data_IF_860069627507
#
_entry.id   IF_860069627507
#
_cell.length_a   1.000
_cell.length_b   1.000
_cell.length_c   1.000
_cell.angle_alpha   90.00
_cell.angle_beta   90.00
_cell.angle_gamma   90.00
#
_symmetry.space_group_name_H-M   'P 1'
#
loop_
_entity.id
_entity.type
_entity.pdbx_description
1 polymer ?
#
# COMPACT_ATOMS: atom_id res chain seq x y z
N UNK A 1 -4.32 16.45 -4.18
CA UNK A 1 -6.20 17.19 -3.87
C UNK A 1 -6.32 17.45 -3.10
N UNK A 2 -6.13 16.69 -1.35
CA UNK A 2 -6.55 17.31 -0.06
C UNK A 2 -5.67 18.69 0.61
N UNK A 3 -4.09 18.78 0.07
CA UNK A 3 -4.17 19.98 0.10
C UNK A 3 -4.66 21.44 -0.02
N UNK A 4 -5.08 21.37 -1.85
CA UNK A 4 -5.63 22.23 -2.11
C UNK A 4 -7.16 22.08 -1.63
N UNK A 5 -7.97 20.99 -1.36
CA UNK A 5 -9.28 21.09 -0.46
C UNK A 5 -9.18 22.05 0.80
N UNK A 6 -8.10 21.80 1.44
CA UNK A 6 -8.31 22.43 2.51
C UNK A 6 -8.03 23.97 2.35
N UNK A 7 -6.90 24.17 1.83
CA UNK A 7 -6.80 25.76 1.49
C UNK A 7 -7.96 26.02 1.14
N UNK A 8 -8.95 25.53 -0.02
CA UNK A 8 -10.58 26.33 -0.24
C UNK A 8 -11.42 26.37 1.25
N UNK A 9 -11.38 25.29 2.22
CA UNK A 9 -12.13 25.24 3.48
C UNK A 9 -11.85 26.07 4.46
N UNK A 10 -10.17 26.74 4.31
CA UNK A 10 -10.05 28.07 5.64
C UNK A 10 -10.03 28.62 4.73
N UNK A 11 -9.62 29.03 3.70
CA UNK A 11 -10.23 30.58 3.11
C UNK A 11 -11.69 31.04 3.42
N UNK A 12 -12.48 29.62 2.93
CA UNK A 12 -13.78 30.17 3.02
C UNK A 12 -14.20 30.35 4.76
N UNK A 13 -13.98 29.43 5.47
CA UNK A 13 -14.18 29.48 7.00
C UNK A 13 -13.64 30.69 7.47
N UNK A 14 -12.36 31.00 7.11
CA UNK A 14 -12.00 32.93 7.49
C UNK A 14 -12.85 33.72 6.89
N UNK A 15 -13.53 33.44 5.61
CA UNK A 15 -14.34 34.40 5.05
C UNK A 15 -15.61 34.71 5.28
N UNK A 16 -16.20 33.79 6.05
CA UNK A 16 -16.98 33.63 6.58
C UNK A 16 -17.87 33.63 8.26
N UNK A 17 -17.01 33.12 8.86
CA UNK A 17 -16.59 33.14 10.70
C UNK A 17 -15.38 33.72 10.60
N UNK A 18 -14.55 33.56 10.42
CA UNK A 18 -13.13 34.29 11.01
C UNK A 18 -12.27 33.50 11.33
N UNK A 19 -11.77 34.19 12.30
CA UNK A 19 -10.30 33.09 13.45
C UNK A 19 -11.09 31.92 13.87
N UNK A 20 -11.91 32.03 14.90
CA UNK A 20 -13.04 30.93 15.64
C UNK A 20 -13.20 29.56 14.49
N UNK A 21 -13.73 30.40 13.09
CA UNK A 21 -14.35 28.89 12.41
C UNK A 21 -13.02 28.37 11.68
N UNK A 22 -12.01 29.49 11.05
CA UNK A 22 -10.87 28.42 10.56
C UNK A 22 -10.10 27.98 11.81
N UNK A 23 -9.99 27.89 13.01
CA UNK A 23 -9.52 27.24 13.92
C UNK A 23 -10.67 25.76 14.00
N UNK A 24 -11.74 26.01 14.00
CA UNK A 24 -13.09 25.06 14.09
C UNK A 24 -12.49 23.80 12.85
N UNK A 25 -12.35 24.74 12.08
CA UNK A 25 -12.31 24.16 10.56
C UNK A 25 -10.75 22.96 10.57
N UNK A 26 -9.98 23.53 11.04
CA UNK A 26 -8.64 22.89 11.26
C UNK A 26 -8.37 22.20 12.31
N UNK A 27 -9.30 22.32 13.44
CA UNK A 27 -9.71 20.76 14.51
C UNK A 27 -10.46 19.83 13.39
N UNK A 28 -11.14 20.20 12.90
CA UNK A 28 -12.10 19.02 12.38
C UNK A 28 -11.14 18.39 10.88
N UNK A 29 -10.34 19.28 10.03
CA UNK A 29 -9.85 18.91 9.37
C UNK A 29 -8.34 18.56 9.13
N UNK A 30 -7.88 18.74 10.20
CA UNK A 30 -6.60 19.06 10.33
C UNK A 30 -5.89 17.44 11.15
N UNK A 31 -7.18 17.69 12.48
CA UNK A 31 -6.67 16.90 13.62
C UNK A 31 -7.36 15.33 13.24
N UNK A 32 -8.28 15.43 13.50
CA UNK A 32 -9.66 14.18 13.44
C UNK A 32 -9.50 13.81 12.09
N UNK A 33 -9.53 14.47 10.96
CA UNK A 33 -9.42 13.84 9.92
C UNK A 33 -8.47 13.88 8.39
N UNK A 34 -7.15 13.56 8.94
CA UNK A 34 -6.46 14.24 8.42
C UNK A 34 -6.08 12.62 7.60
N UNK A 35 -6.70 11.47 7.41
CA UNK A 35 -6.10 10.27 7.15
C UNK A 35 -7.69 10.10 6.09
N UNK A 36 -8.58 10.76 5.69
CA UNK A 36 -9.82 10.43 4.79
C UNK A 36 -8.97 10.49 3.68
N UNK A 37 -8.88 11.13 2.95
CA UNK A 37 -8.52 11.35 1.96
C UNK A 37 -7.34 9.69 1.63
N UNK A 38 -6.79 9.82 2.09
CA UNK A 38 -5.60 8.19 2.26
C UNK A 38 -6.24 6.83 1.98
N UNK A 39 -7.23 7.06 3.14
CA UNK A 39 -8.29 5.83 3.19
C UNK A 39 -9.08 5.58 2.04
N UNK A 40 -9.77 6.97 0.93
CA UNK A 40 -10.27 6.74 0.09
C UNK A 40 -9.47 6.59 -1.37
N UNK A 41 -8.57 7.27 -1.07
CA UNK A 41 -7.52 6.61 -2.16
C UNK A 41 -6.83 5.25 -2.60
N UNK A 42 -6.62 4.82 -1.38
CA UNK A 42 -6.72 2.93 -1.12
C UNK A 42 -7.79 2.53 -1.47
N UNK A 43 -8.58 2.83 -1.52
CA UNK A 43 -9.66 1.68 -2.35
C UNK A 43 -9.35 1.31 -3.73
N UNK A 44 -9.40 2.57 -4.24
CA UNK A 44 -8.63 2.80 -6.02
C UNK A 44 -7.35 1.95 -6.16
N UNK A 45 -6.40 2.17 -5.16
CA UNK A 45 -5.43 1.31 -5.56
C UNK A 45 -5.39 -0.13 -4.91
N UNK A 46 -6.42 -0.69 -4.05
CA UNK A 46 -6.72 -1.94 -3.79
C UNK A 46 -7.43 -2.92 -4.72
N UNK A 47 -8.35 -1.86 -5.83
CA UNK A 47 -9.07 -2.49 -6.87
C UNK A 47 -8.15 -2.94 -7.43
N UNK A 48 -6.84 -1.96 -8.39
CA UNK A 48 -5.98 -2.32 -9.39
C UNK A 48 -5.10 -3.41 -8.94
N UNK A 49 -4.73 -2.99 -7.70
CA UNK A 49 -3.63 -4.20 -6.84
C UNK A 49 -4.17 -5.56 -7.19
N UNK A 50 -5.76 -5.78 -6.98
CA UNK A 50 -6.11 -6.90 -6.90
C UNK A 50 -6.16 -7.68 -8.29
N UNK A 51 -6.57 -6.61 -9.09
CA UNK A 51 -6.59 -7.08 -10.48
C UNK A 51 -5.46 -7.42 -11.22
N UNK A 52 -3.92 -6.59 -11.03
CA UNK A 52 -3.07 -7.12 -11.24
C UNK A 52 -2.58 -8.11 -10.44
N UNK A 53 -3.00 -8.14 -9.64
CA UNK A 53 -2.15 -9.87 -8.82
C UNK A 53 -2.96 -11.16 -9.55
N UNK A 54 -4.31 -11.13 -9.92
CA UNK A 54 -5.12 -11.63 -10.67
C UNK A 54 -5.10 -12.17 -12.40
N UNK A 55 -3.42 -11.38 -12.39
CA UNK A 55 -3.08 -11.26 -13.95
C UNK A 55 -4.03 -10.89 -14.94
N UNK A 56 -4.98 -9.83 -14.63
CA UNK A 56 -5.80 -9.30 -15.32
C UNK A 56 -5.00 -8.03 -16.44
N UNK A 57 -5.62 -8.26 -18.15
CA UNK A 57 -5.47 -7.13 -18.78
C UNK A 57 -5.08 -5.96 -18.22
N UNK A 58 -4.39 -4.66 -18.64
CA UNK A 58 -4.11 -3.46 -18.48
C UNK A 58 -5.34 -2.93 -18.80
N UNK A 59 -6.63 -3.10 -19.77
CA UNK A 59 -7.81 -2.37 -20.12
C UNK A 59 -8.77 -3.11 -18.96
N UNK A 60 -8.51 -4.23 -17.85
CA UNK A 60 -9.59 -4.58 -17.02
C UNK A 60 -8.87 -4.25 -15.87
N UNK A 61 -7.52 -4.23 -15.64
CA UNK A 61 -7.37 -3.42 -14.44
C UNK A 61 -7.72 -1.69 -14.15
N UNK A 62 -7.24 -1.04 -15.72
CA UNK A 62 -8.07 0.51 -15.63
C UNK A 62 -10.08 0.17 -15.38
N UNK A 63 -10.38 -0.67 -15.75
CA UNK A 63 -11.73 -1.28 -15.29
C UNK A 63 -11.97 -1.20 -13.84
N UNK A 64 -11.18 -2.06 -13.02
CA UNK A 64 -10.96 -2.38 -11.96
C UNK A 64 -10.85 -0.58 -10.50
N UNK A 65 -10.14 -0.19 -11.25
CA UNK A 65 -9.65 1.64 -11.13
C UNK A 65 -10.61 2.71 -10.98
N UNK A 66 -11.17 2.09 -12.02
CA UNK A 66 -12.74 3.17 -12.76
C UNK A 66 -13.67 2.65 -10.98
N UNK A 67 -14.06 1.82 -10.94
CA UNK A 67 -14.73 1.00 -9.89
C UNK A 67 -14.57 1.13 -8.73
N UNK A 68 -13.02 1.37 -8.48
CA UNK A 68 -13.08 2.00 -7.36
C UNK A 68 -12.47 3.48 -7.46
N UNK A 69 -12.04 4.13 -8.08
CA UNK A 69 -12.17 5.48 -7.91
C UNK A 69 -14.15 5.99 -7.76
N UNK A 70 -14.97 5.89 -8.13
CA UNK A 70 -16.02 5.45 -8.25
C UNK A 70 -16.63 5.67 -6.45
N UNK A 71 -15.99 4.26 -6.20
CA UNK A 71 -16.35 3.62 -4.53
C UNK A 71 -15.50 5.06 -3.73
N UNK A 72 -14.18 5.38 -3.74
CA UNK A 72 -13.31 6.52 -3.08
C UNK A 72 -14.25 7.90 -3.53
N UNK A 73 -14.86 8.51 -4.48
CA UNK A 73 -15.57 9.53 -4.51
C UNK A 73 -16.71 9.20 -3.93
N UNK A 74 -17.93 7.91 -3.77
CA UNK A 74 -18.38 8.03 -2.65
C UNK A 74 -18.52 7.68 -0.81
N UNK A 75 -17.60 7.13 -0.71
CA UNK A 75 -17.21 7.17 0.23
C UNK A 75 -16.23 8.42 0.73
N UNK A 76 -15.86 9.28 -0.15
CA UNK A 76 -15.16 11.01 0.15
C UNK A 76 -17.11 11.45 0.44
N UNK A 77 -17.71 11.46 -0.07
CA UNK A 77 -18.97 12.54 -0.86
C UNK A 77 -19.63 12.02 0.73
N UNK A 78 -20.13 11.10 0.73
CA UNK A 78 -20.28 10.32 2.40
C UNK A 78 -19.69 11.18 3.41
N UNK A 79 -19.02 11.04 3.69
CA UNK A 79 -17.49 11.89 4.61
C UNK A 79 -17.78 13.19 5.02
N UNK A 80 -18.25 14.11 3.38
CA UNK A 80 -18.02 15.19 3.71
C UNK A 80 -19.15 15.56 3.57
N UNK A 81 -20.49 14.87 3.66
CA UNK A 81 -21.86 15.16 3.18
C UNK A 81 -22.49 14.82 5.09
N UNK A 82 -22.08 14.12 5.60
CA UNK A 82 -21.88 13.57 7.00
C UNK A 82 -21.99 14.90 7.96
N UNK A 83 -21.57 15.69 7.44
CA UNK A 83 -20.69 17.12 8.54
C UNK A 83 -22.25 18.27 7.79
N UNK A 84 -23.01 17.92 6.99
CA UNK A 84 -23.62 19.11 6.42
C UNK A 84 -25.11 18.77 7.30
N UNK A 85 -25.91 17.53 7.60
CA UNK A 85 -26.97 16.65 7.37
C UNK A 85 -27.50 16.53 8.93
N UNK A 86 -26.62 16.42 10.13
CA UNK A 86 -26.75 15.97 11.40
C UNK A 86 -25.36 16.48 12.38
N UNK A 87 -25.40 16.64 13.48
CA UNK A 87 -24.33 16.54 14.55
C UNK A 87 -23.62 15.77 14.35
N UNK A 88 -22.05 16.71 14.01
CA UNK A 88 -21.01 16.64 13.82
C UNK A 88 -20.66 15.62 14.12
N UNK A 89 -20.22 15.79 15.88
CA UNK A 89 -20.02 14.85 16.72
C UNK A 89 -20.60 13.71 17.30
N UNK A 90 -21.48 13.22 16.35
CA UNK A 90 -22.81 11.80 16.60
C UNK A 90 -22.19 11.31 15.53
N UNK A 91 -22.06 11.88 14.06
CA UNK A 91 -21.27 11.12 12.68
C UNK A 91 -20.30 10.91 13.37
N UNK A 92 -19.03 11.87 13.86
CA UNK A 92 -18.01 11.13 13.36
C UNK A 92 -17.79 10.21 14.74
N UNK A 93 -18.63 9.94 16.00
CA UNK A 93 -18.35 8.71 16.66
C UNK A 93 -18.96 7.19 15.74
N UNK A 94 -20.19 7.67 15.44
CA UNK A 94 -20.82 6.64 14.80
C UNK A 94 -20.81 6.08 13.48
N UNK A 95 -20.28 6.67 12.82
CA UNK A 95 -19.97 6.26 11.36
C UNK A 95 -18.05 6.85 10.93
N UNK A 96 -17.57 7.75 11.25
CA UNK A 96 -16.41 8.12 10.80
C UNK A 96 -15.74 6.91 11.61
N UNK A 97 -15.33 7.12 12.90
CA UNK A 97 -14.34 6.55 14.09
C UNK A 97 -14.64 4.92 13.39
N UNK A 98 -15.72 4.27 13.27
CA UNK A 98 -15.38 2.95 13.16
C UNK A 98 -15.06 2.88 11.11
N UNK A 99 -15.56 3.70 10.32
CA UNK A 99 -15.18 3.43 9.23
C UNK A 99 -13.18 3.61 9.01
N UNK A 100 -13.03 4.59 10.26
CA UNK A 100 -11.26 4.22 10.13
C UNK A 100 -10.60 3.45 10.74
N UNK A 101 -11.40 3.01 12.35
CA UNK A 101 -10.95 1.27 12.28
C UNK A 101 -11.47 0.12 11.49
N UNK A 102 -12.33 0.23 10.92
CA UNK A 102 -12.40 -0.49 9.63
C UNK A 102 -11.45 -0.52 8.28
N UNK A 103 -10.74 0.75 8.17
CA UNK A 103 -9.85 0.96 7.71
C UNK A 103 -8.69 0.16 7.54
N UNK A 104 -7.85 0.64 8.97
CA UNK A 104 -6.72 0.49 9.76
C UNK A 104 -6.86 -1.36 9.71
N UNK A 105 -7.95 -2.17 10.00
CA UNK A 105 -7.93 -2.91 9.95
C UNK A 105 -7.71 -3.83 8.99
N UNK A 106 -8.45 -3.39 7.92
CA UNK A 106 -7.81 -4.12 6.88
C UNK A 106 -6.98 -3.77 6.06
N UNK A 107 -5.80 -2.52 6.19
CA UNK A 107 -4.83 -2.44 6.04
C UNK A 107 -3.64 -3.33 6.66
N UNK A 108 -4.10 -3.70 8.01
CA UNK A 108 -3.46 -4.72 8.60
C UNK A 108 -3.57 -6.48 8.06
N UNK A 109 -4.85 -6.16 7.83
CA UNK A 109 -5.12 -7.92 6.71
C UNK A 109 -4.32 -7.81 5.36
N UNK A 110 -4.09 -6.80 4.82
CA UNK A 110 -3.48 -6.63 3.76
C UNK A 110 -2.09 -6.77 3.75
N UNK A 111 -1.92 -6.36 4.75
CA UNK A 111 0.15 -6.38 5.35
C UNK A 111 0.29 -7.91 5.46
N UNK A 112 -1.19 -8.72 6.28
CA UNK A 112 -0.78 -9.66 6.86
C UNK A 112 -0.76 -10.65 5.34
N UNK A 113 -1.84 -10.48 4.37
CA UNK A 113 -1.73 -11.42 3.16
C UNK A 113 -0.88 -11.11 1.95
N UNK A 114 -0.04 -10.40 2.08
CA UNK A 114 0.95 -9.67 0.98
C UNK A 114 2.21 -10.67 1.89
N UNK A 115 2.50 -10.40 3.48
CA UNK A 115 3.58 -10.96 3.93
C UNK A 115 3.58 -13.03 3.79
N UNK A 116 2.10 -13.26 3.55
CA UNK A 116 1.58 -14.91 3.29
C UNK A 116 2.16 -15.24 1.82
N UNK A 117 1.74 -14.53 0.93
CA UNK A 117 1.81 -14.47 0.06
C UNK A 117 3.55 -14.78 -1.03
N UNK A 118 3.90 -13.53 0.12
CA UNK A 118 5.39 -13.75 -0.03
C UNK A 118 6.46 -14.52 0.26
N UNK A 119 5.90 -15.01 1.03
CA UNK A 119 6.59 -16.19 2.44
C UNK A 119 6.22 -17.29 1.27
N UNK A 120 4.98 -17.67 0.76
CA UNK A 120 4.71 -18.56 -0.08
C UNK A 120 5.36 -18.65 -1.55
N UNK A 121 5.56 -17.73 -1.95
CA UNK A 121 5.90 -17.71 -3.23
C UNK A 121 7.48 -17.64 -3.36
N UNK A 122 8.29 -17.12 -2.56
CA UNK A 122 9.61 -17.58 -2.43
C UNK A 122 10.07 -18.68 -2.04
N UNK A 123 9.06 -19.28 -0.99
CA UNK A 123 9.32 -20.63 -0.09
C UNK A 123 9.36 -21.43 -1.45
N UNK A 124 8.68 -21.39 -2.80
CA UNK A 124 8.81 -22.32 -3.79
C UNK A 124 10.33 -22.17 -4.33
N UNK A 125 10.77 -21.36 -4.70
CA UNK A 125 12.17 -21.25 -4.96
C UNK A 125 13.10 -21.45 -3.69
N UNK A 126 12.61 -21.66 -2.55
CA UNK A 126 14.11 -21.64 -1.36
C UNK A 126 14.11 -23.55 -1.65
N UNK A 127 12.25 -24.00 -1.66
CA UNK A 127 12.53 -25.70 -2.03
C UNK A 127 13.68 -26.05 -3.13
N UNK A 128 13.53 -25.33 -4.26
CA UNK A 128 14.15 -25.61 -5.28
C UNK A 128 16.04 -25.16 -5.37
N UNK A 129 16.10 -24.69 -3.77
CA UNK A 129 17.51 -24.27 -3.01
C UNK A 129 18.07 -22.76 -3.91
N UNK A 130 16.80 -21.69 -4.44
CA UNK A 130 17.41 -20.31 -4.13
C UNK A 130 17.64 -19.46 -3.42
N UNK A 131 17.00 -19.92 -2.51
CA UNK A 131 17.12 -19.01 -1.02
C UNK A 131 16.93 -19.85 -0.11
N UNK A 132 17.42 -19.16 1.38
CA UNK A 132 17.20 -20.47 2.85
C UNK A 132 15.93 -19.92 3.10
N UNK A 133 15.56 -20.91 4.15
CA UNK A 133 14.81 -20.66 4.87
C UNK A 133 14.26 -19.30 5.51
N UNK A 134 15.44 -18.76 6.22
CA UNK A 134 15.96 -17.62 6.95
C UNK A 134 15.49 -16.48 6.50
N UNK A 135 16.30 -16.57 4.68
CA UNK A 135 15.70 -15.34 4.02
C UNK A 135 14.41 -15.07 3.71
N UNK A 136 14.17 -16.38 2.91
CA UNK A 136 12.13 -16.15 2.80
C UNK A 136 11.79 -15.41 4.06
N UNK A 137 12.06 -15.84 5.63
CA UNK A 137 11.74 -15.02 6.90
C UNK A 137 11.82 -13.62 6.44
N UNK A 138 13.12 -13.31 6.46
CA UNK A 138 13.41 -12.27 6.33
C UNK A 138 12.67 -11.25 5.22
N UNK A 139 12.48 -11.57 4.02
CA UNK A 139 12.28 -10.79 2.90
C UNK A 139 10.23 -10.68 2.96
N UNK A 140 9.92 -11.65 3.75
CA UNK A 140 8.16 -11.77 3.24
C UNK A 140 7.77 -10.58 4.36
N UNK A 141 8.95 -10.03 5.66
CA UNK A 141 7.45 -9.20 6.40
C UNK A 141 8.82 -7.94 6.74
N UNK A 142 7.59 -6.95 6.72
CA UNK A 142 8.02 -5.50 6.65
C UNK A 142 9.39 -5.51 7.94
N UNK A 143 9.05 -6.06 9.14
CA UNK A 143 10.07 -6.21 10.27
C UNK A 143 11.41 -7.00 9.84
N UNK A 144 11.10 -7.90 9.09
CA UNK A 144 12.43 -8.79 8.60
C UNK A 144 12.98 -7.53 7.28
N UNK A 145 12.68 -7.42 6.66
CA UNK A 145 13.33 -6.34 5.74
C UNK A 145 13.92 -5.04 6.30
N UNK A 146 13.49 -4.77 7.26
CA UNK A 146 14.01 -3.70 8.16
C UNK A 146 15.37 -4.41 8.84
N UNK A 147 15.26 -5.44 10.09
CA UNK A 147 15.96 -6.07 9.85
C UNK A 147 17.55 -6.26 9.26
N UNK A 148 16.94 -7.13 8.33
CA UNK A 148 17.91 -6.93 7.06
C UNK A 148 18.87 -6.01 6.57
N UNK A 149 18.29 -4.65 6.20
CA UNK A 149 18.74 -3.63 5.98
C UNK A 149 20.16 -2.94 7.06
N UNK A 150 19.25 -3.33 8.49
CA UNK A 150 19.99 -2.53 9.59
C UNK A 150 21.26 -3.60 9.70
N UNK A 151 20.77 -5.15 8.89
CA UNK A 151 22.24 -5.84 9.27
C UNK A 151 23.30 -5.44 7.91
N UNK A 152 22.88 -5.21 6.92
CA UNK A 152 23.76 -4.34 6.08
C UNK A 152 24.38 -3.61 5.90
N UNK A 153 24.09 -2.68 6.75
CA UNK A 153 24.73 -1.36 7.36
C UNK A 153 26.24 -1.38 7.78
N UNK A 154 25.90 -3.08 9.03
CA UNK A 154 27.01 -3.76 9.76
C UNK A 154 28.15 -4.17 8.76
N UNK A 155 27.78 -4.00 7.93
CA UNK A 155 28.97 -5.15 6.50
C UNK A 155 29.77 -3.80 6.16
N UNK A 156 31.15 -4.27 5.77
CA UNK A 156 32.11 -3.38 5.36
C UNK A 156 31.48 -2.51 4.24
N UNK A 157 31.51 -1.00 4.10
CA UNK A 157 31.31 -0.38 3.04
C UNK A 157 29.96 -0.05 2.85
N UNK A 158 29.13 -0.67 4.48
CA UNK A 158 27.68 -0.12 4.24
C UNK A 158 27.17 -0.58 3.17
N UNK A 159 26.66 -1.78 3.09
CA UNK A 159 25.98 -2.50 1.99
C UNK A 159 24.24 -2.40 1.80
N UNK A 160 23.90 -1.65 2.88
CA UNK A 160 22.34 -1.00 2.87
C UNK A 160 21.58 -0.95 1.60
N UNK A 161 22.01 -0.15 0.75
CA UNK A 161 21.74 -0.18 -0.86
C UNK A 161 21.53 -1.48 -1.36
N UNK A 162 22.87 -2.18 -1.76
CA UNK A 162 22.77 -3.42 -2.12
C UNK A 162 21.86 -4.49 -1.61
N UNK A 163 21.28 -4.20 -0.18
CA UNK A 163 20.50 -5.29 0.63
C UNK A 163 18.96 -4.48 0.44
N UNK A 164 18.30 -3.22 0.15
CA UNK A 164 17.67 -2.65 -0.33
C UNK A 164 17.03 -3.24 -1.62
N UNK A 165 17.98 -3.07 -3.10
CA UNK A 165 17.80 -3.79 -4.22
C UNK A 165 17.61 -5.44 -4.09
N UNK A 166 18.21 -5.92 -3.13
CA UNK A 166 17.89 -7.58 -3.30
C UNK A 166 16.54 -7.69 -2.42
N UNK A 167 15.80 -6.92 -2.01
CA UNK A 167 15.00 -6.57 -1.09
C UNK A 167 13.69 -6.49 -1.99
N UNK A 168 14.02 -5.60 -2.98
CA UNK A 168 12.76 -5.02 -3.78
C UNK A 168 12.79 -6.24 -5.04
N UNK A 169 14.28 -6.82 -5.33
CA UNK A 169 14.13 -7.54 -6.30
C UNK A 169 13.26 -9.06 -5.98
N UNK A 170 13.28 -9.46 -5.08
CA UNK A 170 12.95 -10.52 -4.14
C UNK A 170 11.53 -10.50 -3.82
N UNK A 171 10.62 -9.36 -3.76
CA UNK A 171 9.56 -9.33 -3.36
C UNK A 171 8.52 -8.76 -4.95
N UNK A 172 9.55 -8.51 -5.96
CA UNK A 172 9.06 -8.29 -7.11
C UNK A 172 9.13 -9.83 -7.91
N UNK A 173 10.09 -10.56 -7.45
CA UNK A 173 9.95 -11.76 -7.85
C UNK A 173 8.80 -12.86 -7.66
N UNK A 174 8.42 -12.57 -6.56
CA UNK A 174 7.29 -13.11 -5.70
C UNK A 174 5.80 -13.08 -6.31
N UNK A 175 5.97 -11.33 -6.74
CA UNK A 175 4.56 -11.23 -7.27
C UNK A 175 4.67 -11.37 -8.68
N UNK A 176 6.21 -11.43 -9.38
CA UNK A 176 5.91 -12.52 -10.74
C UNK A 176 5.48 -13.64 -11.18
N UNK A 177 5.86 -14.68 -9.70
CA UNK A 177 5.66 -16.06 -9.73
C UNK A 177 3.65 -16.07 -9.00
N UNK A 178 3.60 -14.82 -8.80
CA UNK A 178 2.13 -15.29 -8.14
C UNK A 178 1.24 -14.99 -9.64
N UNK A 179 1.45 -13.79 -10.53
CA UNK A 179 1.21 -13.30 -11.78
C UNK A 179 1.46 -14.58 -12.58
N UNK A 180 2.20 -15.28 -12.85
CA UNK A 180 2.42 -16.60 -13.51
C UNK A 180 2.12 -18.01 -13.11
N UNK A 181 1.34 -18.08 -11.45
CA UNK A 181 0.98 -19.49 -11.20
C UNK A 181 -0.60 -19.19 -11.57
N UNK A 182 -1.38 -17.94 -12.27
CA UNK A 182 -2.80 -18.03 -12.35
C UNK A 182 -3.01 -17.90 -13.79
N UNK A 183 -1.45 -18.04 -14.70
CA UNK A 183 -1.65 -18.58 -16.17
C UNK A 183 -2.26 -17.84 -16.82
N UNK A 184 -2.58 -16.35 -16.86
CA UNK A 184 -3.88 -15.59 -17.07
C UNK A 184 -2.89 -14.59 -18.20
N UNK A 185 -1.65 -14.05 -17.88
CA UNK A 185 -0.61 -13.33 -18.31
C UNK A 185 0.74 -14.53 -18.77
N UNK A 186 0.32 -13.95 -20.52
CA UNK A 186 1.30 -14.46 -21.15
C UNK A 186 2.71 -14.34 -21.32
N UNK A 187 3.19 -13.11 -20.61
CA UNK A 187 4.18 -12.37 -20.42
C UNK A 187 5.03 -12.76 -18.95
N UNK A 188 3.66 -13.23 -17.96
CA UNK A 188 4.49 -13.66 -16.75
C UNK A 188 5.11 -14.26 -16.45
N UNK A 189 5.90 -15.47 -17.09
CA UNK A 189 6.36 -16.69 -17.39
C UNK A 189 8.25 -15.68 -17.52
N UNK A 190 8.20 -15.09 -18.82
CA UNK A 190 9.45 -14.31 -18.91
C UNK A 190 9.64 -13.23 -18.02
N UNK A 191 8.55 -12.60 -17.41
CA UNK A 191 8.91 -11.60 -16.51
C UNK A 191 9.34 -12.05 -14.94
N UNK A 192 8.68 -13.92 -14.72
CA UNK A 192 9.32 -14.17 -13.42
C UNK A 192 10.57 -14.48 -13.94
N UNK A 193 11.44 -15.63 -14.87
CA UNK A 193 12.19 -15.74 -15.35
C UNK A 193 13.66 -14.31 -15.07
N UNK A 194 13.42 -13.37 -16.07
CA UNK A 194 13.85 -11.96 -15.87
C UNK A 194 14.17 -11.97 -14.42
N UNK A 195 13.01 -11.63 -13.62
CA UNK A 195 13.43 -10.86 -12.16
C UNK A 195 14.17 -11.98 -11.18
N UNK A 196 14.17 -13.63 -11.55
CA UNK A 196 15.06 -14.42 -10.83
C UNK A 196 16.35 -14.04 -11.01
N UNK A 197 16.91 -13.73 -12.44
CA UNK A 197 18.21 -13.52 -12.58
C UNK A 197 18.16 -12.12 -11.89
N UNK A 198 17.87 -11.35 -12.05
CA UNK A 198 18.03 -10.12 -11.03
C UNK A 198 18.49 -10.07 -9.53
N UNK A 199 17.47 -10.92 -9.13
CA UNK A 199 17.41 -11.22 -7.79
C UNK A 199 18.60 -11.76 -7.56
N UNK A 200 19.33 -12.78 -8.11
CA UNK A 200 20.55 -13.50 -7.55
C UNK A 200 21.48 -12.82 -8.05
N UNK A 201 21.60 -11.60 -8.90
CA UNK A 201 22.75 -11.01 -9.51
C UNK A 201 22.58 -9.87 -7.84
N UNK A 202 21.18 -8.65 -7.40
CA UNK A 202 21.46 -8.60 -6.14
C UNK A 202 21.73 -9.25 -5.26
N UNK A 203 21.70 -10.66 -4.81
CA UNK A 203 21.80 -10.94 -3.63
C UNK A 203 23.46 -10.91 -3.81
N UNK A 204 24.06 -11.27 -4.78
CA UNK A 204 25.70 -11.56 -5.14
C UNK A 204 26.01 -10.19 -4.79
N UNK A 205 25.91 -8.88 -5.22
CA UNK A 205 26.39 -7.68 -4.91
C UNK A 205 26.14 -7.47 -3.42
N UNK A 206 26.18 -7.83 -2.51
CA UNK A 206 25.45 -7.95 -1.25
C UNK A 206 26.78 -8.31 -0.77
N UNK A 207 27.84 -9.18 -1.23
CA UNK A 207 29.36 -9.84 -0.79
C UNK A 207 30.35 -9.77 -1.93
N UNK A 208 29.98 -8.81 -2.62
CA UNK A 208 31.22 -8.14 -3.66
C UNK A 208 31.67 -7.10 -3.13
#
# INVERSE_FOLDING_TARGET
>A
FAFTENIIYFAASMAEGGVADTAMTFFVRGLLSPFAHVMFTAVTGYAIGRAARAGATVRAAAGAGLVGMLCAAALHALWNGSALFADFFHLYITLQVPLFIAFVLGFIALRREEARLTRQRLGEYAQAGWFTPAEVDLLATGSGRRRATAWARTLPGDRSRQMKTFIAEATSLAAARQRASTGRDPGAVADERARLGRTVAARAALFA
#
